data_IF_109798142782
#
_entry.id   IF_109798142782
#
_cell.length_a   1.000
_cell.length_b   1.000
_cell.length_c   1.000
_cell.angle_alpha   90.00
_cell.angle_beta   90.00
_cell.angle_gamma   90.00
#
_symmetry.space_group_name_H-M   'P 1'
#
loop_
_entity.id
_entity.type
_entity.pdbx_description
1 polymer ?
#
# COMPACT_ATOMS: atom_id res chain seq x y z
N UNK A 1 -49.07 -60.19 1.13
CA UNK A 1 -47.96 -59.81 1.96
C UNK A 1 -47.14 -58.58 0.52
N UNK A 2 -47.98 -57.25 1.04
CA UNK A 2 -47.20 -55.78 0.42
C UNK A 2 -46.36 -55.26 1.14
N UNK A 3 -44.85 -55.56 0.42
CA UNK A 3 -43.51 -54.96 0.75
C UNK A 3 -43.47 -53.03 0.52
N UNK A 4 -43.58 -52.33 1.40
CA UNK A 4 -43.39 -51.10 1.16
C UNK A 4 -41.90 -50.78 0.39
N UNK A 5 -42.46 -50.06 -0.89
CA UNK A 5 -41.45 -49.08 -1.72
C UNK A 5 -41.32 -47.68 -2.00
N UNK A 6 -41.87 -47.10 -0.64
CA UNK A 6 -42.05 -45.19 -0.77
C UNK A 6 -41.07 -44.81 -0.46
N UNK A 7 -40.15 -45.25 0.04
CA UNK A 7 -39.13 -44.63 1.17
C UNK A 7 -37.68 -44.17 0.43
N UNK A 8 -37.70 -44.93 -0.20
CA UNK A 8 -36.14 -45.14 -0.79
C UNK A 8 -35.71 -43.95 -1.95
N UNK A 9 -36.54 -43.62 -2.42
CA UNK A 9 -36.98 -42.78 -3.89
C UNK A 9 -36.95 -40.86 -3.27
N UNK A 10 -37.11 -40.87 -1.65
CA UNK A 10 -36.76 -39.24 -1.86
C UNK A 10 -35.26 -39.22 -0.68
N UNK A 11 -34.47 -40.07 -0.74
CA UNK A 11 -33.73 -39.75 -0.16
C UNK A 11 -32.25 -39.13 -0.83
N UNK A 12 -32.28 -39.86 -2.07
CA UNK A 12 -31.36 -39.97 -3.48
C UNK A 12 -31.54 -38.18 -3.63
N UNK A 13 -32.50 -37.62 -3.74
CA UNK A 13 -32.56 -36.41 -4.47
C UNK A 13 -32.17 -35.48 -3.77
N UNK A 14 -32.19 -35.18 -2.53
CA UNK A 14 -31.79 -34.33 -1.47
C UNK A 14 -30.46 -34.35 -1.43
N UNK A 15 -29.80 -35.10 -1.31
CA UNK A 15 -28.53 -34.98 -1.60
C UNK A 15 -27.62 -34.81 -2.80
N UNK A 16 -28.33 -34.43 -3.79
CA UNK A 16 -28.01 -34.14 -5.39
C UNK A 16 -28.06 -32.52 -5.03
N UNK A 17 -28.96 -32.18 -4.52
CA UNK A 17 -29.53 -30.42 -4.36
C UNK A 17 -28.77 -30.33 -3.58
N UNK A 18 -28.66 -30.71 -2.38
CA UNK A 18 -27.36 -30.43 -1.36
C UNK A 18 -25.99 -29.98 -2.16
N UNK A 19 -25.53 -30.84 -2.56
CA UNK A 19 -24.24 -30.81 -3.19
C UNK A 19 -23.97 -29.54 -4.63
N UNK A 20 -24.98 -29.37 -4.97
CA UNK A 20 -25.25 -28.43 -6.19
C UNK A 20 -24.79 -26.84 -5.84
N UNK A 21 -25.15 -26.67 -4.67
CA UNK A 21 -25.88 -25.31 -3.59
C UNK A 21 -24.31 -24.75 -3.52
N UNK A 22 -23.22 -25.94 -2.82
CA UNK A 22 -21.82 -25.69 -2.50
C UNK A 22 -20.59 -25.06 -2.96
N UNK A 23 -21.16 -25.04 -4.67
CA UNK A 23 -20.05 -24.51 -5.59
C UNK A 23 -20.28 -23.50 -6.11
N UNK A 24 -21.14 -22.46 -5.57
CA UNK A 24 -21.20 -21.22 -6.00
C UNK A 24 -20.79 -20.36 -4.99
N UNK A 25 -20.05 -20.54 -4.55
CA UNK A 25 -19.68 -19.18 -2.80
C UNK A 25 -18.25 -18.40 -3.19
N UNK A 26 -17.58 -19.11 -4.03
CA UNK A 26 -15.88 -19.36 -3.90
C UNK A 26 -15.49 -17.83 -4.91
N UNK A 27 -16.32 -16.88 -5.23
CA UNK A 27 -16.09 -16.07 -6.02
C UNK A 27 -16.00 -14.30 -5.65
N UNK A 28 -15.87 -14.38 -3.53
CA UNK A 28 -15.73 -13.29 -3.52
C UNK A 28 -14.59 -13.08 -2.62
N UNK A 29 -13.90 -12.04 -2.95
CA UNK A 29 -12.82 -11.31 -2.32
C UNK A 29 -11.53 -11.09 -3.02
N UNK A 30 -10.90 -11.29 -4.24
CA UNK A 30 -10.18 -10.19 -4.94
C UNK A 30 -10.65 -8.92 -3.92
N UNK A 31 -10.14 -8.33 -3.06
CA UNK A 31 -10.47 -7.31 -2.41
C UNK A 31 -8.90 -6.75 -2.60
N UNK A 32 -8.67 -5.99 -3.72
CA UNK A 32 -7.67 -5.27 -3.70
C UNK A 32 -7.53 -3.80 -2.41
N UNK A 33 -6.89 -4.25 -1.40
CA UNK A 33 -6.34 -3.50 -0.48
C UNK A 33 -6.46 -2.09 -0.73
N UNK A 34 -7.32 -1.38 -0.21
CA UNK A 34 -7.24 0.15 -0.44
C UNK A 34 -5.99 0.48 0.63
N UNK A 35 -5.04 0.83 -0.40
CA UNK A 35 -3.57 1.19 0.61
C UNK A 35 -4.37 2.76 1.65
N UNK A 36 -2.97 2.92 2.46
CA UNK A 36 -3.58 3.79 3.54
C UNK A 36 -2.76 4.99 3.12
N UNK A 37 -4.09 6.77 2.67
CA UNK A 37 -3.69 7.64 2.32
C UNK A 37 -3.31 8.69 3.98
N UNK A 38 -2.20 9.75 3.62
CA UNK A 38 -2.32 9.77 4.38
C UNK A 38 -1.59 11.65 4.34
N UNK A 39 -1.78 12.67 4.80
CA UNK A 39 -1.74 13.64 4.39
C UNK A 39 -2.21 14.12 3.24
N UNK A 40 -1.61 15.34 1.92
CA UNK A 40 -2.61 15.38 1.03
C UNK A 40 -2.39 14.74 0.22
N UNK A 41 -3.60 14.73 -0.98
CA UNK A 41 -3.57 13.40 -2.39
C UNK A 41 -2.19 14.00 -2.95
N UNK A 42 -1.71 12.43 -3.99
CA UNK A 42 -0.74 12.80 -4.60
C UNK A 42 -0.99 12.75 -5.63
N UNK A 43 -1.00 13.63 -6.61
CA UNK A 43 -1.51 14.09 -7.76
C UNK A 43 -1.07 13.13 -9.51
N UNK A 44 -2.14 12.32 -9.90
CA UNK A 44 -2.27 11.45 -11.07
C UNK A 44 -1.01 11.62 -11.78
N UNK A 45 -1.20 13.08 -12.19
CA UNK A 45 -0.16 13.55 -13.29
C UNK A 45 1.35 13.52 -12.46
N UNK A 46 1.72 13.89 -11.66
CA UNK A 46 2.93 14.32 -11.02
C UNK A 46 3.96 13.19 -11.78
N UNK A 47 5.12 13.95 -11.89
CA UNK A 47 6.26 13.14 -12.68
C UNK A 47 6.81 12.21 -11.22
N UNK A 48 7.14 10.81 -11.75
CA UNK A 48 8.00 9.81 -10.98
C UNK A 48 9.79 10.45 -10.63
N UNK A 49 9.91 10.75 -9.57
CA UNK A 49 11.93 10.93 -9.44
C UNK A 49 12.23 9.67 -8.64
N UNK A 50 13.32 9.51 -9.39
CA UNK A 50 13.70 8.46 -8.64
C UNK A 50 14.54 8.79 -7.55
N UNK A 51 14.77 8.48 -5.92
CA UNK A 51 15.92 9.02 -5.10
C UNK A 51 17.08 8.98 -5.63
N UNK A 52 17.75 8.03 -6.32
CA UNK A 52 19.80 8.57 -6.57
C UNK A 52 19.30 10.03 -7.55
N UNK A 53 18.70 9.99 -8.50
CA UNK A 53 18.56 11.43 -8.89
C UNK A 53 18.91 12.70 -8.10
N UNK A 54 17.86 12.63 -6.81
CA UNK A 54 17.59 13.82 -6.03
C UNK A 54 19.31 14.06 -5.38
N UNK A 55 19.83 12.67 -4.72
CA UNK A 55 20.87 12.83 -4.30
C UNK A 55 22.21 13.33 -4.99
N UNK A 56 22.49 12.42 -6.12
CA UNK A 56 22.89 12.84 -7.08
C UNK A 56 23.01 14.59 -7.46
N UNK A 57 22.18 14.84 -7.82
CA UNK A 57 21.86 16.80 -8.57
C UNK A 57 20.93 17.19 -7.82
N UNK A 58 20.90 17.26 -5.86
CA UNK A 58 20.08 17.69 -4.98
C UNK A 58 19.39 19.44 -5.00
N UNK A 59 20.71 20.10 -5.78
CA UNK A 59 20.58 21.24 -6.61
C UNK A 59 19.21 21.60 -7.21
N UNK A 60 19.29 20.73 -8.07
CA UNK A 60 18.29 20.94 -9.28
C UNK A 60 16.87 20.10 -8.58
N UNK A 61 16.66 19.67 -7.60
CA UNK A 61 15.20 19.19 -7.03
C UNK A 61 15.14 20.19 -5.59
N UNK A 62 15.78 21.36 -5.37
CA UNK A 62 16.21 22.26 -4.38
C UNK A 62 14.20 23.00 -4.46
N UNK A 63 13.37 23.11 -3.08
CA UNK A 63 12.26 23.72 -3.37
C UNK A 63 11.30 23.02 -4.06
N UNK A 64 11.58 21.89 -5.39
CA UNK A 64 10.17 21.16 -5.82
C UNK A 64 9.59 20.46 -5.23
N UNK A 65 8.56 20.03 -5.79
CA UNK A 65 7.74 18.61 -5.12
C UNK A 65 7.54 17.88 -6.13
N UNK A 66 7.64 16.73 -5.80
CA UNK A 66 8.10 15.75 -6.56
C UNK A 66 7.33 13.97 -5.76
N UNK A 67 7.31 13.24 -6.88
CA UNK A 67 6.87 11.68 -6.40
C UNK A 67 7.55 10.91 -6.62
N UNK A 68 8.07 9.91 -5.50
CA UNK A 68 8.91 8.93 -5.33
C UNK A 68 8.00 7.49 -5.02
N UNK A 69 8.53 6.58 -5.32
CA UNK A 69 7.95 5.20 -5.76
C UNK A 69 8.89 4.60 -4.56
N UNK A 70 8.64 3.67 -3.49
CA UNK A 70 9.66 2.61 -3.09
C UNK A 70 9.01 1.94 -1.89
N UNK A 71 10.20 1.77 -0.77
CA UNK A 71 9.33 0.68 0.38
C UNK A 71 9.98 1.46 1.38
N UNK A 72 9.16 1.29 2.63
CA UNK A 72 9.36 1.38 4.03
C UNK A 72 10.66 0.73 4.35
N UNK A 73 11.77 0.88 4.44
CA UNK A 73 13.01 0.31 5.29
C UNK A 73 12.96 0.13 6.59
N UNK A 74 12.21 0.96 7.54
CA UNK A 74 12.17 1.46 9.04
C UNK A 74 11.12 2.82 9.14
N UNK A 75 10.83 3.00 10.52
CA UNK A 75 10.28 4.07 11.28
C UNK A 75 10.95 4.35 12.04
N UNK A 76 11.24 5.37 12.50
CA UNK A 76 11.57 6.19 14.16
C UNK A 76 10.57 5.57 15.61
N UNK A 77 11.25 5.37 16.58
CA UNK A 77 10.51 4.74 17.64
C UNK A 77 8.83 5.85 17.84
N UNK A 78 9.63 7.11 17.57
CA UNK A 78 8.66 8.02 17.70
C UNK A 78 7.16 8.30 16.96
N UNK A 79 7.62 7.47 16.21
CA UNK A 79 6.50 7.89 14.79
C UNK A 79 6.69 9.38 13.65
N UNK A 80 8.22 10.16 13.99
CA UNK A 80 8.11 11.07 13.63
C UNK A 80 8.91 11.79 12.35
N UNK A 81 9.30 10.63 11.50
CA UNK A 81 9.92 10.38 10.25
C UNK A 81 9.79 8.36 10.40
N UNK A 82 9.77 8.31 8.78
CA UNK A 82 10.22 6.99 8.83
C UNK A 82 11.12 6.98 7.48
N UNK A 83 11.88 5.93 7.51
CA UNK A 83 13.04 5.77 6.28
C UNK A 83 12.51 5.03 4.80
N UNK A 84 12.73 5.93 3.97
CA UNK A 84 12.08 5.68 2.51
C UNK A 84 13.36 5.01 1.80
N UNK A 85 13.30 3.56 1.08
CA UNK A 85 14.08 3.13 0.55
C UNK A 85 14.00 2.93 -0.81
N UNK A 86 14.77 3.30 -1.89
CA UNK A 86 14.47 3.14 -3.26
C UNK A 86 15.49 2.73 -3.89
N UNK A 87 15.50 1.26 -4.58
CA UNK A 87 16.96 0.86 -5.15
C UNK A 87 17.62 0.25 -3.66
N UNK A 88 18.99 0.74 -4.02
CA UNK A 88 20.09 0.91 -2.54
C UNK A 88 20.35 2.52 -1.93
N UNK A 89 19.25 3.14 -2.20
CA UNK A 89 19.55 4.50 -1.69
C UNK A 89 18.49 4.34 -0.59
N UNK A 90 19.06 5.07 0.61
CA UNK A 90 17.68 5.52 1.88
C UNK A 90 17.51 7.05 2.01
N UNK A 91 16.25 7.32 2.66
CA UNK A 91 16.56 9.05 2.71
C UNK A 91 15.37 8.89 4.25
N UNK A 92 15.55 9.90 4.91
CA UNK A 92 14.69 9.90 5.73
C UNK A 92 13.22 11.11 5.50
N UNK A 93 12.15 10.91 5.79
CA UNK A 93 11.06 11.42 5.49
C UNK A 93 10.26 11.76 6.18
N UNK A 94 10.04 13.29 6.69
CA UNK A 94 9.32 13.72 7.93
C UNK A 94 7.89 14.06 7.49
N UNK A 95 7.12 13.98 8.01
CA UNK A 95 5.44 13.97 7.82
C UNK A 95 5.26 16.17 7.69
N UNK A 96 4.47 16.31 6.91
CA UNK A 96 4.06 17.79 7.29
C UNK A 96 3.02 17.92 7.18
N UNK A 97 2.54 18.45 8.52
CA UNK A 97 0.81 18.97 8.78
C UNK A 97 -0.15 17.64 8.84
N UNK A 98 0.39 16.30 9.34
CA UNK A 98 -0.31 14.97 9.80
C UNK A 98 1.07 13.90 11.01
N UNK A 99 0.50 13.19 11.18
CA UNK A 99 1.88 12.13 11.87
C UNK A 99 1.52 10.89 11.32
N UNK A 100 2.66 10.43 11.42
CA UNK A 100 2.29 9.26 10.60
C UNK A 100 1.98 7.95 11.72
N UNK A 101 0.89 7.15 11.19
CA UNK A 101 0.68 5.95 12.09
C UNK A 101 1.75 4.95 12.47
N UNK A 102 1.75 4.02 12.61
CA UNK A 102 2.85 2.80 13.15
C UNK A 102 2.50 2.39 11.13
N UNK A 103 4.19 2.33 10.91
CA UNK A 103 4.11 2.23 9.40
C UNK A 103 4.22 0.74 9.59
N UNK A 104 4.21 -0.07 8.48
CA UNK A 104 4.67 -1.74 8.23
C UNK A 104 6.32 -1.62 7.48
N UNK A 105 7.38 -2.18 7.77
CA UNK A 105 8.48 -2.41 7.43
C UNK A 105 7.97 -2.81 5.56
N UNK A 106 9.12 -3.12 4.85
CA UNK A 106 8.79 -3.58 3.79
C UNK A 106 7.71 -3.37 3.20
N UNK A 107 6.71 -2.61 3.20
CA UNK A 107 5.51 -2.24 2.65
C UNK A 107 5.87 -1.14 1.26
N UNK A 108 5.18 -1.80 -0.05
CA UNK A 108 5.46 -0.07 -1.02
C UNK A 108 4.72 0.99 -0.90
N UNK A 109 5.38 1.82 -1.22
CA UNK A 109 5.15 3.26 -0.62
C UNK A 109 5.33 4.29 -1.68
N UNK A 110 4.14 4.92 -1.88
CA UNK A 110 4.43 6.45 -2.96
C UNK A 110 4.82 7.23 -1.67
N UNK A 111 5.52 8.58 -2.02
CA UNK A 111 5.84 9.75 -1.37
C UNK A 111 5.60 10.53 -2.12
N UNK A 112 4.78 11.98 -1.87
CA UNK A 112 4.43 13.18 -2.40
C UNK A 112 5.38 14.13 -1.40
N UNK A 113 6.79 15.10 -1.66
CA UNK A 113 7.36 15.54 -0.88
C UNK A 113 8.12 16.42 -1.46
N UNK A 114 8.06 17.87 -0.73
CA UNK A 114 8.90 18.71 -1.16
C UNK A 114 10.25 18.21 -0.74
N UNK A 115 11.33 18.93 -1.54
CA UNK A 115 12.44 18.85 -1.42
C UNK A 115 13.31 19.73 -1.02
N UNK A 116 14.09 20.03 0.17
CA UNK A 116 14.96 21.03 0.70
C UNK A 116 16.11 20.55 0.26
N UNK A 117 17.19 21.07 -0.55
CA UNK A 117 18.45 21.23 -0.13
C UNK A 117 19.62 22.22 0.19
N UNK A 118 20.23 22.08 0.78
CA UNK A 118 21.55 22.84 1.07
C UNK A 118 22.58 22.07 2.17
N UNK A 119 23.54 23.14 2.55
CA UNK A 119 24.90 22.12 2.72
C UNK A 119 25.21 20.68 2.99
N UNK A 120 24.97 19.98 1.60
CA UNK A 120 25.39 19.00 1.46
C UNK A 120 24.20 17.80 1.98
N UNK A 121 23.31 18.22 2.42
CA UNK A 121 21.76 17.43 3.13
C UNK A 121 20.42 17.95 2.31
N UNK A 122 19.95 16.69 2.32
CA UNK A 122 18.85 16.65 1.49
C UNK A 122 17.72 16.52 2.23
N UNK A 123 16.27 17.28 2.59
CA UNK A 123 15.61 17.07 3.25
C UNK A 123 14.13 16.90 2.66
N UNK A 124 13.53 15.75 2.91
CA UNK A 124 11.88 14.83 2.32
C UNK A 124 11.11 15.36 3.31
N UNK A 125 10.54 16.20 2.80
CA UNK A 125 9.10 16.81 3.54
C UNK A 125 8.12 16.61 2.83
N UNK A 126 7.36 14.96 2.90
CA UNK A 126 6.22 14.41 2.81
C UNK A 126 5.34 15.06 3.07
N UNK A 127 4.59 15.98 2.01
CA UNK A 127 3.12 16.71 2.17
C UNK A 127 2.14 15.08 1.94
N UNK A 128 2.07 14.08 1.44
CA UNK A 128 1.69 13.00 1.26
C UNK A 128 2.22 11.86 0.66
N UNK A 129 1.59 10.50 1.71
CA UNK A 129 2.15 9.30 1.36
C UNK A 129 0.43 8.30 1.61
N UNK A 130 1.10 7.43 0.28
CA UNK A 130 0.23 6.74 0.41
C UNK A 130 0.94 4.98 0.43
N UNK A 131 0.79 4.37 1.14
CA UNK A 131 0.94 2.81 1.54
C UNK A 131 0.03 1.84 1.27
N UNK A 132 0.35 1.02 0.06
CA UNK A 132 -0.10 -0.13 -0.43
C UNK A 132 -0.02 -1.56 0.84
#
# INVERSE_FOLDING_TARGET
MQRNYSLLRSRKNISIMLALVTSVVFVIGCAKEKGTQLGVPIPEQAAEVELASVIEKPADYNGKTIVMKGIISGQCASLCEFFFKDGVHKATTFPQGYKFPKLTKGKPVTVYAQVTAGEGQVVFSALGVKVE
#
